data_IF_661335308318
#
_entry.id   IF_661335308318
#
_cell.length_a   1.000
_cell.length_b   1.000
_cell.length_c   1.000
_cell.angle_alpha   90.00
_cell.angle_beta   90.00
_cell.angle_gamma   90.00
#
_symmetry.space_group_name_H-M   'P 1'
#
loop_
_entity.id
_entity.type
_entity.pdbx_description
1 polymer ?
#
# COMPACT_ATOMS: atom_id res chain seq x y z
N UNK A 1 -20.29 4.14 -10.05
CA UNK A 1 -21.22 3.52 -11.27
C UNK A 1 -21.59 2.32 -10.88
N UNK A 2 -22.73 1.84 -11.24
CA UNK A 2 -23.38 0.91 -11.26
C UNK A 2 -23.27 -0.42 -11.84
N UNK A 3 -23.13 -1.85 -10.74
CA UNK A 3 -22.72 -3.15 -11.74
C UNK A 3 -23.49 -3.26 -12.72
N UNK A 4 -24.58 -2.43 -13.12
CA UNK A 4 -25.31 -2.62 -14.73
C UNK A 4 -24.92 -1.94 -15.42
N UNK A 5 -24.04 -0.69 -15.08
CA UNK A 5 -23.30 0.62 -16.02
C UNK A 5 -22.19 -0.31 -16.20
N UNK A 6 -21.59 -1.02 -14.89
CA UNK A 6 -20.26 -1.00 -15.25
C UNK A 6 -20.41 -2.09 -16.45
N UNK A 7 -21.66 -3.30 -16.35
CA UNK A 7 -21.43 -4.12 -17.72
C UNK A 7 -21.87 -3.33 -18.78
N UNK A 8 -22.63 -2.60 -18.56
CA UNK A 8 -23.00 -2.15 -19.89
C UNK A 8 -21.80 -1.08 -20.37
N UNK A 9 -20.99 -0.61 -19.97
CA UNK A 9 -19.52 -0.20 -20.22
C UNK A 9 -18.18 -1.23 -20.81
N UNK A 10 -18.36 -2.15 -19.98
CA UNK A 10 -17.15 -2.42 -19.84
C UNK A 10 -17.30 -4.31 -20.74
N UNK A 11 -18.46 -4.32 -21.17
CA UNK A 11 -18.73 -6.00 -21.21
C UNK A 11 -20.45 -5.72 -22.06
N UNK A 12 -20.53 -5.17 -22.95
CA UNK A 12 -21.80 -4.81 -23.35
C UNK A 12 -22.01 -6.28 -23.77
N UNK A 13 -21.52 -6.76 -24.62
CA UNK A 13 -21.83 -8.43 -25.36
C UNK A 13 -20.75 -9.60 -24.51
N UNK A 14 -20.20 -8.92 -23.71
CA UNK A 14 -19.38 -10.12 -23.24
C UNK A 14 -19.92 -11.29 -22.16
N UNK A 15 -18.87 -11.92 -21.78
CA UNK A 15 -19.11 -13.22 -20.90
C UNK A 15 -19.49 -12.90 -19.48
N UNK A 16 -18.85 -11.21 -18.97
CA UNK A 16 -19.01 -11.30 -17.84
C UNK A 16 -20.60 -10.06 -17.62
N UNK A 17 -21.51 -10.91 -16.94
CA UNK A 17 -22.45 -10.70 -16.60
C UNK A 17 -22.62 -9.79 -14.72
N UNK A 18 -23.75 -9.05 -15.32
CA UNK A 18 -23.55 -8.59 -13.14
C UNK A 18 -23.46 -9.76 -12.72
N UNK A 19 -24.41 -10.69 -12.36
CA UNK A 19 -24.23 -11.80 -11.74
C UNK A 19 -22.95 -12.09 -11.25
N UNK A 20 -21.50 -12.36 -12.61
CA UNK A 20 -20.61 -12.31 -12.51
C UNK A 20 -19.59 -11.19 -11.73
N UNK A 21 -19.98 -9.85 -11.70
CA UNK A 21 -19.56 -8.53 -10.92
C UNK A 21 -19.99 -9.35 -9.84
N UNK A 22 -21.46 -9.23 -9.38
CA UNK A 22 -21.61 -9.44 -7.93
C UNK A 22 -20.98 -10.60 -7.26
N UNK A 23 -20.69 -12.01 -8.00
CA UNK A 23 -19.53 -12.77 -7.39
C UNK A 23 -18.42 -12.39 -7.06
N UNK A 24 -17.84 -11.49 -7.82
CA UNK A 24 -16.09 -10.84 -8.06
C UNK A 24 -16.36 -9.68 -6.56
N UNK A 25 -17.53 -8.87 -6.15
CA UNK A 25 -17.57 -8.31 -4.79
C UNK A 25 -17.45 -9.00 -4.29
N UNK A 26 -18.19 -10.78 -3.89
CA UNK A 26 -18.25 -11.10 -3.01
C UNK A 26 -17.11 -11.66 -2.82
N UNK A 27 -16.57 -12.04 -3.42
CA UNK A 27 -15.10 -13.00 -3.31
C UNK A 27 -13.85 -12.20 -3.25
N UNK A 28 -14.16 -10.45 -2.85
CA UNK A 28 -13.32 -9.71 -2.69
C UNK A 28 -12.45 -9.32 -3.81
N UNK A 29 -12.69 -9.67 -4.94
CA UNK A 29 -11.86 -9.42 -6.22
C UNK A 29 -12.28 -8.31 -6.87
N UNK A 30 -13.72 -7.43 -6.88
CA UNK A 30 -13.88 -6.50 -7.27
C UNK A 30 -14.08 -5.52 -6.08
N UNK A 31 -13.16 -4.23 -6.36
CA UNK A 31 -13.56 -3.05 -5.28
C UNK A 31 -15.01 -2.53 -5.61
N UNK A 32 -15.77 -1.79 -4.35
CA UNK A 32 -16.78 -1.94 -4.41
C UNK A 32 -17.44 -1.21 -2.66
N UNK A 33 -18.32 -0.30 -3.04
CA UNK A 33 -18.89 0.46 -2.27
C UNK A 33 -20.99 0.10 -2.15
N UNK A 34 -21.31 -0.32 -1.05
CA UNK A 34 -22.93 -0.14 -1.09
C UNK A 34 -23.43 0.95 -0.38
N UNK A 35 -24.22 1.69 -1.16
CA UNK A 35 -24.77 3.17 -1.05
C UNK A 35 -26.38 2.61 -0.65
N UNK A 36 -27.13 2.77 0.02
CA UNK A 36 -28.08 2.78 0.23
C UNK A 36 -28.97 1.67 -0.33
N UNK A 37 -28.57 0.09 -0.35
CA UNK A 37 -28.28 -0.72 -0.52
C UNK A 37 -28.24 -1.58 -2.19
N UNK A 38 -27.48 -0.60 -2.51
CA UNK A 38 -26.81 -0.58 -3.97
C UNK A 38 -25.25 -0.61 -4.03
N UNK A 39 -24.96 -1.53 -4.92
CA UNK A 39 -23.61 -1.91 -5.02
C UNK A 39 -22.82 -0.64 -6.39
N UNK A 40 -21.82 -0.02 -5.68
CA UNK A 40 -21.17 0.84 -6.51
C UNK A 40 -19.68 0.16 -6.87
N UNK A 41 -19.11 0.52 -7.91
CA UNK A 41 -17.99 0.40 -8.55
C UNK A 41 -17.23 1.51 -9.01
N UNK A 42 -15.83 1.39 -9.22
CA UNK A 42 -15.45 2.24 -10.12
C UNK A 42 -14.61 1.92 -11.13
N UNK A 43 -14.54 2.89 -12.52
CA UNK A 43 -13.81 2.53 -13.67
C UNK A 43 -12.28 1.87 -13.73
N UNK A 44 -11.42 2.45 -12.63
CA UNK A 44 -10.22 1.69 -12.37
C UNK A 44 -10.28 0.12 -11.25
N UNK A 45 -11.41 0.08 -10.83
CA UNK A 45 -11.35 -1.46 -9.86
C UNK A 45 -11.73 -2.09 -11.02
N UNK A 46 -12.50 -2.09 -11.73
CA UNK A 46 -13.00 -2.95 -13.30
C UNK A 46 -12.01 -2.67 -13.85
N UNK A 47 -10.88 -2.43 -14.83
CA UNK A 47 -9.70 -2.77 -15.17
C UNK A 47 -8.96 -3.55 -14.55
N UNK A 48 -8.92 -3.06 -12.75
CA UNK A 48 -8.27 -4.05 -12.42
C UNK A 48 -8.41 -5.08 -12.24
N UNK A 49 -9.47 -5.66 -12.46
CA UNK A 49 -10.45 -7.16 -12.03
C UNK A 49 -10.03 -7.78 -13.51
N UNK A 50 -9.57 -7.13 -14.85
CA UNK A 50 -8.87 -7.59 -16.17
C UNK A 50 -7.81 -7.89 -16.37
N UNK A 51 -7.08 -6.99 -15.59
CA UNK A 51 -5.68 -7.22 -15.57
C UNK A 51 -5.30 -8.64 -15.04
N UNK A 52 -4.64 -9.23 -15.51
CA UNK A 52 -4.01 -10.70 -15.48
C UNK A 52 -2.92 -10.18 -13.84
N UNK A 53 -3.43 -10.75 -12.41
CA UNK A 53 -2.78 -10.50 -11.61
C UNK A 53 -1.33 -12.01 -11.89
N UNK A 54 -0.35 -11.12 -11.81
CA UNK A 54 0.98 -11.15 -11.42
C UNK A 54 0.59 -12.13 -10.11
N UNK A 55 0.92 -13.07 -9.75
CA UNK A 55 1.08 -13.62 -8.18
C UNK A 55 1.98 -12.40 -7.37
N UNK A 56 1.54 -11.56 -6.98
CA UNK A 56 2.59 -10.97 -6.08
C UNK A 56 2.73 -11.46 -4.70
N UNK A 57 3.80 -12.34 -4.44
CA UNK A 57 4.62 -13.04 -3.67
C UNK A 57 4.20 -12.17 -2.35
N UNK A 58 3.17 -12.40 -1.36
CA UNK A 58 2.88 -11.92 -0.21
C UNK A 58 4.08 -11.03 0.38
N UNK A 59 4.54 -9.82 0.02
CA UNK A 59 5.84 -9.94 1.10
C UNK A 59 5.62 -8.08 1.18
N UNK A 60 4.63 -7.59 1.76
CA UNK A 60 4.51 -6.17 2.07
C UNK A 60 3.50 -6.37 3.82
N UNK A 61 4.49 -6.85 4.88
CA UNK A 61 4.25 -6.62 5.72
C UNK A 61 4.15 -4.98 6.01
N UNK A 62 3.20 -4.06 6.10
CA UNK A 62 2.61 -3.30 7.21
C UNK A 62 3.33 -3.46 8.91
N UNK A 63 4.23 -3.80 8.84
CA UNK A 63 4.86 -3.81 10.77
C UNK A 63 4.29 -2.61 11.06
N UNK A 64 2.85 -1.83 11.95
CA UNK A 64 3.04 -1.39 12.61
C UNK A 64 4.10 -1.18 14.02
N UNK A 65 5.58 -0.62 13.72
CA UNK A 65 5.59 -0.07 14.50
C UNK A 65 4.71 1.60 14.25
N UNK A 66 4.50 1.99 15.65
CA UNK A 66 5.14 1.99 16.99
C UNK A 66 4.16 2.76 17.93
N UNK A 67 4.13 2.65 19.18
CA UNK A 67 4.12 3.32 20.43
C UNK A 67 4.90 2.80 21.73
N UNK A 68 6.07 3.33 21.31
CA UNK A 68 6.47 3.29 22.83
C UNK A 68 6.20 4.76 23.69
N UNK A 69 5.19 4.44 24.95
CA UNK A 69 5.20 5.38 25.97
C UNK A 69 6.47 5.19 27.05
N UNK A 70 6.35 5.77 27.32
CA UNK A 70 7.98 6.49 28.81
C UNK A 70 6.77 6.50 29.39
N UNK A 71 7.69 6.17 30.81
CA UNK A 71 7.76 6.02 32.37
C UNK A 71 9.35 5.89 33.16
N UNK A 72 9.70 6.65 32.72
CA UNK A 72 10.75 7.16 34.00
C UNK A 72 11.13 5.98 34.90
N UNK A 73 12.29 5.73 35.51
CA UNK A 73 13.19 6.08 36.91
C UNK A 73 14.99 6.50 36.61
N UNK A 74 15.64 7.11 37.08
CA UNK A 74 16.87 6.70 37.11
C UNK A 74 17.70 5.70 38.30
N UNK A 75 18.56 6.13 38.02
CA UNK A 75 19.95 5.37 39.17
C UNK A 75 19.52 4.21 40.06
N UNK A 76 21.11 3.10 39.06
CA UNK A 76 21.98 2.76 39.72
C UNK A 76 23.35 2.42 38.81
N UNK A 77 24.17 2.90 39.71
CA UNK A 77 25.94 2.66 39.04
C UNK A 77 26.03 1.34 38.46
N UNK A 78 26.78 0.82 37.41
CA UNK A 78 28.42 0.70 37.77
C UNK A 78 29.07 -0.05 36.27
N UNK A 79 30.50 0.87 36.23
CA UNK A 79 31.23 0.96 35.09
C UNK A 79 31.57 -0.47 34.11
N UNK A 80 31.57 -0.20 33.41
CA UNK A 80 32.91 -1.30 32.63
C UNK A 80 33.04 -0.50 31.00
N UNK A 81 34.36 0.14 30.89
CA UNK A 81 35.03 0.73 30.21
C UNK A 81 35.27 -0.78 28.77
N UNK A 82 34.96 -0.20 27.54
CA UNK A 82 36.04 -0.58 26.27
C UNK A 82 36.09 0.21 24.95
N UNK A 83 36.93 0.84 24.46
CA UNK A 83 36.76 1.78 23.81
C UNK A 83 36.97 1.68 22.06
N UNK A 84 36.68 2.07 21.27
CA UNK A 84 37.21 2.48 19.59
C UNK A 84 36.40 1.45 18.82
N UNK A 85 35.53 2.30 17.99
CA UNK A 85 36.09 2.18 16.44
C UNK A 85 35.25 3.44 15.81
N UNK A 86 36.00 4.31 15.86
CA UNK A 86 36.30 5.61 14.81
C UNK A 86 35.82 4.65 13.23
N UNK A 87 34.70 5.43 12.65
CA UNK A 87 34.50 5.63 11.24
C UNK A 87 33.70 6.93 11.13
N UNK A 88 34.83 7.53 11.03
CA UNK A 88 35.32 8.86 9.80
C UNK A 88 33.85 9.16 9.25
N UNK A 89 33.73 10.35 9.70
CA UNK A 89 33.11 11.73 9.12
C UNK A 89 33.24 11.65 7.38
N UNK A 90 33.07 11.89 5.95
CA UNK A 90 33.25 12.22 5.31
C UNK A 90 32.70 12.91 4.19
N UNK A 91 32.02 13.75 4.37
CA UNK A 91 31.41 15.00 4.00
C UNK A 91 32.99 15.65 2.68
N UNK A 92 32.30 14.94 1.29
CA UNK A 92 32.79 16.04 0.34
C UNK A 92 32.45 16.77 -0.18
N UNK A 93 32.90 17.91 -0.10
CA UNK A 93 32.34 19.60 -0.40
C UNK A 93 32.22 19.41 -2.21
N UNK A 94 31.06 20.55 -1.93
CA UNK A 94 30.49 21.09 -3.65
C UNK A 94 31.45 21.38 -4.37
N UNK A 95 32.10 21.43 -5.29
CA UNK A 95 32.30 21.70 -6.14
C UNK A 95 31.77 22.39 -7.20
N UNK A 96 30.98 23.91 -7.84
CA UNK A 96 30.68 24.12 -8.94
C UNK A 96 31.19 25.36 -9.42
N UNK A 97 32.26 25.31 -9.60
CA UNK A 97 32.66 26.34 -10.65
C UNK A 97 31.77 27.13 -11.52
N UNK A 98 31.44 28.59 -11.27
CA UNK A 98 31.36 29.39 -12.67
C UNK A 98 32.28 30.45 -12.44
N UNK A 99 33.43 30.52 -13.06
CA UNK A 99 33.76 31.62 -14.00
C UNK A 99 32.61 32.21 -14.89
N UNK A 100 32.15 33.81 -15.23
CA UNK A 100 32.91 35.14 -15.72
C UNK A 100 33.18 36.17 -14.47
#
# INVERSE_FOLDING_TARGET
MTLEEARALFFPNGPLTVKSLRSAVRLGQLASASIAGRLYTTPSAVRSLLEPQLRRDAKDTCGSAESMDDRRSPRSDREAEVPSVARRRGRKPKLLHRSW
#
